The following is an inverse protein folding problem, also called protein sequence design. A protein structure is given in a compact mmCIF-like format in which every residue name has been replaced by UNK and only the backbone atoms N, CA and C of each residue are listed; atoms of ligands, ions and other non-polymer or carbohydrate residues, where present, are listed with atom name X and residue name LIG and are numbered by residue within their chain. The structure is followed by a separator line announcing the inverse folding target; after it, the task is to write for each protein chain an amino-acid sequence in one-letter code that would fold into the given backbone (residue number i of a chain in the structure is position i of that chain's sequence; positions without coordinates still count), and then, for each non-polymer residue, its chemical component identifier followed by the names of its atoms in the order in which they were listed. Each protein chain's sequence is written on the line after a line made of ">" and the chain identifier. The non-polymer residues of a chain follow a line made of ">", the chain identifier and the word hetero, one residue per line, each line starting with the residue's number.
data_IF_313856527708
#
_entry.id   IF_313856527708
#
_cell.length_a   1.000
_cell.length_b   1.000
_cell.length_c   1.000
_cell.angle_alpha   90.00
_cell.angle_beta   90.00
_cell.angle_gamma   90.00
#
_symmetry.space_group_name_H-M   'P 1'
#
loop_
_entity.id
_entity.type
_entity.pdbx_description
1 polymer ?
#
# COMPACT_ATOMS: atom_id res chain seq x y z
N UNK A 1 13.93 8.49 -35.04
CA UNK A 1 14.95 7.37 -34.16
C UNK A 1 14.37 8.19 -32.56
N UNK A 2 13.56 8.93 -32.22
CA UNK A 2 13.22 9.32 -30.38
C UNK A 2 12.19 8.64 -29.87
N UNK A 3 11.75 8.31 -30.70
CA UNK A 3 10.01 7.64 -30.05
C UNK A 3 10.26 6.85 -29.25
N UNK A 4 11.72 5.86 -29.09
CA UNK A 4 11.92 4.66 -28.69
C UNK A 4 12.61 4.93 -27.29
N UNK A 5 13.39 5.98 -27.10
CA UNK A 5 13.99 6.61 -25.78
C UNK A 5 13.13 6.71 -24.92
N UNK A 6 12.07 7.55 -25.55
CA UNK A 6 11.13 8.32 -24.59
C UNK A 6 10.40 7.52 -23.64
N UNK A 7 9.77 6.30 -25.21
CA UNK A 7 8.87 5.34 -24.50
C UNK A 7 9.90 4.69 -23.27
N UNK A 8 11.14 4.08 -23.56
CA UNK A 8 11.82 3.34 -22.25
C UNK A 8 12.02 4.83 -21.35
N UNK A 9 12.33 5.22 -21.38
CA UNK A 9 12.06 6.13 -20.16
C UNK A 9 10.82 6.06 -19.53
N UNK A 10 9.89 6.69 -20.44
CA UNK A 10 8.53 6.32 -19.67
C UNK A 10 8.37 5.28 -18.62
N UNK A 11 8.62 3.92 -19.40
CA UNK A 11 8.14 2.31 -18.45
C UNK A 11 9.31 2.30 -17.58
N UNK A 12 10.71 2.92 -17.68
CA UNK A 12 11.58 3.14 -16.25
C UNK A 12 10.72 3.64 -15.68
N UNK A 13 10.16 4.71 -15.52
CA UNK A 13 9.55 5.47 -14.97
C UNK A 13 8.52 5.01 -13.46
N UNK A 14 7.65 4.20 -14.96
CA UNK A 14 6.70 3.36 -14.40
C UNK A 14 6.63 2.27 -13.51
N UNK A 15 7.88 1.44 -13.88
CA UNK A 15 8.44 0.22 -13.33
C UNK A 15 8.65 0.62 -11.59
N UNK A 16 9.37 1.26 -11.97
CA UNK A 16 10.55 1.88 -10.88
C UNK A 16 9.59 2.39 -9.76
N UNK A 17 8.56 3.52 -9.99
CA UNK A 17 8.56 4.25 -8.79
C UNK A 17 6.83 3.81 -8.83
N UNK A 18 6.18 3.94 -9.49
CA UNK A 18 4.50 3.59 -10.04
C UNK A 18 4.06 2.44 -9.79
N UNK A 19 4.56 1.19 -10.37
CA UNK A 19 4.28 -0.23 -10.04
C UNK A 19 4.22 -0.49 -8.98
N UNK A 20 3.45 -1.23 -8.40
CA UNK A 20 3.65 -2.22 -7.03
C UNK A 20 3.93 -3.88 -7.37
N UNK A 21 4.99 -4.50 -6.69
CA UNK A 21 5.44 -5.68 -6.96
C UNK A 21 4.75 -6.77 -6.24
N UNK A 22 4.42 -7.53 -6.44
CA UNK A 22 4.07 -8.89 -5.08
C UNK A 22 4.58 -9.45 -4.08
N UNK A 23 5.90 -9.85 -5.16
CA UNK A 23 7.07 -10.35 -4.39
C UNK A 23 7.92 -9.53 -4.20
N UNK A 24 7.67 -7.57 -3.91
CA UNK A 24 8.07 -7.10 -3.21
C UNK A 24 7.15 -6.36 -1.60
N UNK A 25 6.45 -7.56 -1.29
CA UNK A 25 4.90 -6.89 -0.67
C UNK A 25 4.21 -5.76 -0.93
N UNK A 26 4.31 -5.80 -2.31
CA UNK A 26 3.72 -4.60 -2.91
C UNK A 26 4.36 -3.30 -2.70
N UNK A 27 5.52 -2.72 -2.67
CA UNK A 27 6.39 -2.08 -2.55
C UNK A 27 6.36 -1.54 -4.12
N UNK A 28 7.06 -0.43 -4.41
CA UNK A 28 7.77 0.11 -5.62
C UNK A 28 9.55 -0.17 -5.42
N UNK A 29 10.05 -0.69 -6.74
CA UNK A 29 11.40 -0.86 -6.23
C UNK A 29 12.32 0.42 -6.11
N UNK A 30 12.04 1.44 -6.01
CA UNK A 30 12.44 2.97 -5.56
C UNK A 30 11.88 2.77 -4.05
N UNK A 31 10.67 2.51 -3.79
CA UNK A 31 10.96 2.19 -2.02
C UNK A 31 12.42 1.13 -1.29
N UNK A 32 11.83 0.09 -1.99
CA UNK A 32 13.12 -0.97 -1.48
C UNK A 32 14.82 -0.34 -1.95
N UNK A 33 14.92 0.22 -2.91
CA UNK A 33 16.42 0.96 -3.15
C UNK A 33 16.93 1.97 -2.35
N UNK A 34 15.46 2.87 -1.50
CA UNK A 34 15.73 4.09 -0.97
C UNK A 34 15.69 3.22 0.78
N UNK A 35 15.45 2.32 0.62
CA UNK A 35 15.41 1.84 2.25
C UNK A 35 13.69 2.16 2.91
N UNK A 36 12.94 2.67 2.35
CA UNK A 36 11.72 3.36 2.74
C UNK A 36 10.96 2.48 3.13
N UNK A 37 11.21 0.54 2.87
CA UNK A 37 9.94 -0.37 2.83
C UNK A 37 9.65 -0.85 3.91
N UNK A 38 10.43 -0.93 4.95
CA UNK A 38 9.99 -1.04 6.19
C UNK A 38 9.14 -0.35 6.70
N UNK A 39 9.26 1.12 6.97
CA UNK A 39 8.70 2.24 7.62
C UNK A 39 7.14 2.07 6.34
N UNK A 40 6.82 2.09 5.16
CA UNK A 40 6.15 1.77 4.53
C UNK A 40 5.10 0.67 4.88
N UNK A 41 5.24 -1.05 5.26
CA UNK A 41 4.64 -1.60 6.09
C UNK A 41 4.55 -1.51 7.27
N UNK A 42 5.00 -1.05 8.18
CA UNK A 42 4.90 -0.75 9.26
C UNK A 42 3.68 0.22 9.49
N UNK A 43 3.69 1.29 8.78
CA UNK A 43 2.62 2.40 8.74
C UNK A 43 1.08 1.22 7.93
N UNK A 44 0.93 0.49 7.24
CA UNK A 44 0.51 -0.17 6.60
C UNK A 44 -0.31 -0.87 7.69
N UNK A 45 0.60 -1.61 8.57
CA UNK A 45 -0.34 -2.57 9.03
C UNK A 45 -0.54 -1.78 10.61
N UNK A 46 0.17 -0.85 10.81
CA UNK A 46 -0.83 0.33 11.96
C UNK A 46 -2.26 0.83 11.59
N UNK A 47 -2.24 1.28 10.17
CA UNK A 47 -3.46 1.50 9.26
C UNK A 47 -4.54 0.52 9.44
N UNK A 48 -4.24 -0.69 9.31
CA UNK A 48 -4.71 -2.18 9.39
C UNK A 48 -5.64 -2.55 10.67
N UNK A 49 -4.64 -2.89 11.10
CA UNK A 49 -5.37 -2.72 13.08
C UNK A 49 -6.40 -1.86 13.36
N UNK A 50 -5.98 -0.51 13.59
CA UNK A 50 -7.14 0.27 13.90
C UNK A 50 -7.99 0.45 13.24
N UNK A 51 -8.07 0.08 11.34
CA UNK A 51 -9.61 -0.24 10.97
C UNK A 51 -10.58 -1.07 11.02
N UNK A 52 -9.15 -2.62 11.73
CA UNK A 52 -10.03 -3.56 12.10
C UNK A 52 -10.39 -3.57 13.57
N UNK A 53 -9.73 -3.10 14.49
CA UNK A 53 -10.46 -2.60 15.83
C UNK A 53 -12.00 -1.30 15.70
N UNK A 54 -12.07 -0.62 15.07
CA UNK A 54 -13.13 0.37 14.35
C UNK A 54 -14.22 -0.71 14.19
N UNK A 55 -13.94 -1.44 13.42
CA UNK A 55 -15.33 -2.37 12.75
C UNK A 55 -15.57 -3.10 13.94
N UNK A 56 -14.85 -3.21 14.98
CA UNK A 56 -15.29 -4.60 15.66
C UNK A 56 -16.19 -3.85 16.55
N UNK A 57 -15.66 -2.52 17.01
CA UNK A 57 -16.55 -1.81 17.51
C UNK A 57 -17.92 -1.68 17.40
N UNK A 58 -18.01 -0.62 15.81
CA UNK A 58 -18.99 -0.71 15.06
C UNK A 58 -19.92 -1.72 15.51
N UNK A 59 -19.69 -2.72 15.10
CA UNK A 59 -20.23 -3.84 15.50
C UNK A 59 -20.94 -4.77 16.67
N UNK A 60 -20.49 -4.48 17.78
CA UNK A 60 -20.65 -4.69 18.74
C UNK A 60 -21.87 -3.84 19.68
N UNK A 61 -21.47 -2.49 19.02
CA UNK A 61 -22.19 -1.64 19.76
C UNK A 61 -23.63 -1.46 18.65
N UNK A 62 -23.91 -2.20 17.50
CA UNK A 62 -25.13 -2.18 16.64
C UNK A 62 -25.89 -3.10 17.35
N UNK A 63 -24.83 -4.58 17.62
CA UNK A 63 -25.54 -5.46 18.71
C UNK A 63 -25.98 -5.15 19.42
N UNK A 64 -25.65 -4.49 20.38
CA UNK A 64 -25.49 -4.12 21.82
C UNK A 64 -27.09 -3.11 21.67
N UNK A 65 -27.23 -2.06 20.74
CA UNK A 65 -28.68 -1.49 20.34
C UNK A 65 -30.14 -2.06 19.72
N UNK A 66 -29.28 -3.54 19.25
CA UNK A 66 -30.52 -4.44 18.88
C UNK A 66 -30.98 -5.15 20.05
N UNK A 67 -30.18 -5.06 20.79
CA UNK A 67 -30.72 -6.44 21.94
C UNK A 67 -31.48 -5.35 22.67
N UNK A 68 -31.28 -4.20 23.01
CA UNK A 68 -32.26 -2.81 23.67
C UNK A 68 -33.45 -2.60 23.35
#
# INVERSE_FOLDING_TARGET
>A
MLFGEQAIGQWVQHYNHERFHEALNNLTPADVFYGRGEVILELREMIKRNTLAMRKQIHYDGQTNQMC
#
